data_IF_589946603718
#
_entry.id   IF_589946603718
#
_cell.length_a   1.000
_cell.length_b   1.000
_cell.length_c   1.000
_cell.angle_alpha   90.00
_cell.angle_beta   90.00
_cell.angle_gamma   90.00
#
_symmetry.space_group_name_H-M   'P 1'
#
loop_
_entity.id
_entity.type
_entity.pdbx_description
1 polymer ?
#
# COMPACT_ATOMS: atom_id res chain seq x y z
N UNK A 1 -8.87 -6.44 -59.46
CA UNK A 1 -8.43 -5.34 -59.27
C UNK A 1 -9.32 -4.48 -58.23
N UNK A 2 -10.16 -5.48 -57.92
CA UNK A 2 -11.55 -4.38 -56.85
C UNK A 2 -10.98 -4.39 -55.74
N UNK A 3 -11.06 -5.79 -55.08
CA UNK A 3 -10.24 -6.14 -53.84
C UNK A 3 -9.02 -5.52 -53.12
N UNK A 4 -8.44 -5.11 -54.46
CA UNK A 4 -7.45 -4.67 -53.86
C UNK A 4 -7.19 -3.72 -53.53
N UNK A 5 -7.93 -2.22 -54.00
CA UNK A 5 -8.96 -1.28 -53.99
C UNK A 5 -9.55 -1.22 -52.85
N UNK A 6 -10.51 -1.97 -52.58
CA UNK A 6 -11.24 -1.78 -51.08
C UNK A 6 -10.87 -2.39 -50.22
N UNK A 7 -9.54 -3.09 -49.95
CA UNK A 7 -8.55 -2.92 -48.87
C UNK A 7 -7.82 -1.80 -48.79
N UNK A 8 -7.08 -1.49 -49.58
CA UNK A 8 -6.58 -0.20 -49.37
C UNK A 8 -7.40 1.03 -49.02
N UNK A 9 -8.53 1.27 -49.47
CA UNK A 9 -9.65 2.33 -49.21
C UNK A 9 -9.97 1.90 -47.62
N UNK A 10 -10.26 0.35 -46.96
CA UNK A 10 -10.32 0.63 -45.32
C UNK A 10 -9.26 0.59 -45.01
N UNK A 11 -8.44 0.44 -45.62
CA UNK A 11 -7.04 0.65 -44.41
C UNK A 11 -6.85 2.12 -44.25
N UNK A 12 -6.99 2.64 -45.41
CA UNK A 12 -6.69 4.51 -45.14
C UNK A 12 -7.70 4.65 -44.42
N UNK A 13 -8.58 4.90 -44.69
CA UNK A 13 -9.87 5.14 -43.91
C UNK A 13 -9.71 4.75 -41.96
N UNK A 14 -9.20 3.58 -42.26
CA UNK A 14 -9.39 3.24 -40.75
C UNK A 14 -8.11 4.04 -39.92
N UNK A 15 -6.78 4.29 -41.30
CA UNK A 15 -5.53 5.11 -40.26
C UNK A 15 -5.99 6.64 -40.14
N UNK A 16 -7.22 6.75 -41.16
CA UNK A 16 -7.71 8.32 -40.85
C UNK A 16 -8.16 8.43 -39.99
N UNK A 17 -9.38 7.62 -39.40
CA UNK A 17 -9.71 8.01 -38.28
C UNK A 17 -8.91 7.46 -36.78
N UNK A 18 -8.03 6.50 -36.86
CA UNK A 18 -7.27 6.46 -35.58
C UNK A 18 -6.33 7.92 -35.70
N UNK A 19 -6.24 8.69 -36.63
CA UNK A 19 -5.14 10.07 -36.90
C UNK A 19 -5.91 11.42 -36.34
N UNK A 20 -7.51 11.42 -36.73
CA UNK A 20 -8.42 12.30 -36.92
C UNK A 20 -9.14 12.06 -35.26
N UNK A 21 -8.59 11.41 -34.13
CA UNK A 21 -9.41 11.45 -32.76
C UNK A 21 -8.14 10.69 -32.03
N UNK A 22 -6.86 11.83 -31.86
CA UNK A 22 -5.72 11.32 -31.28
C UNK A 22 -6.51 11.03 -29.69
N UNK A 23 -7.67 11.82 -28.94
CA UNK A 23 -8.17 11.20 -28.45
C UNK A 23 -8.23 9.58 -27.87
N UNK A 24 -8.87 8.77 -28.76
CA UNK A 24 -9.46 7.49 -29.22
C UNK A 24 -7.94 6.87 -28.27
N UNK A 25 -7.27 6.83 -28.81
CA UNK A 25 -5.73 6.43 -28.60
C UNK A 25 -5.17 6.82 -27.50
N UNK A 26 -5.24 7.88 -26.59
CA UNK A 26 -5.04 8.32 -25.76
C UNK A 26 -6.15 7.59 -24.29
N UNK A 27 -7.09 7.31 -24.69
CA UNK A 27 -8.46 6.50 -23.66
C UNK A 27 -8.02 4.95 -23.79
N UNK A 28 -7.10 4.59 -24.40
CA UNK A 28 -7.11 3.13 -24.29
C UNK A 28 -5.67 2.45 -23.28
N UNK A 29 -5.08 3.79 -23.53
CA UNK A 29 -3.51 3.38 -22.27
C UNK A 29 -4.13 4.01 -20.57
N UNK A 30 -5.05 3.14 -19.83
CA UNK A 30 -4.73 3.39 -17.99
C UNK A 30 -3.21 2.88 -18.25
N UNK A 31 -2.70 4.08 -17.94
CA UNK A 31 -1.48 3.99 -17.21
C UNK A 31 -1.49 3.65 -15.98
N UNK A 32 -1.84 2.20 -16.03
CA UNK A 32 -2.35 1.86 -14.38
C UNK A 32 -0.80 2.02 -13.96
N UNK A 33 -0.60 3.52 -12.77
CA UNK A 33 0.33 3.69 -11.72
C UNK A 33 0.16 2.17 -11.23
N UNK A 34 1.75 0.85 -11.18
CA UNK A 34 1.71 0.29 -10.41
C UNK A 34 2.19 0.45 -9.00
N UNK A 35 1.28 0.56 -8.12
CA UNK A 35 1.97 0.78 -6.58
C UNK A 35 2.61 -0.56 -5.57
N UNK A 36 3.85 -0.83 -5.63
CA UNK A 36 4.37 -2.09 -5.14
C UNK A 36 3.83 -2.33 -3.75
N UNK A 37 3.56 -0.73 -3.67
CA UNK A 37 3.82 -1.23 -1.80
C UNK A 37 3.55 0.18 -1.09
N UNK A 38 2.53 0.23 -0.11
CA UNK A 38 2.26 1.46 1.08
C UNK A 38 2.92 1.56 1.94
N UNK A 39 3.35 2.65 2.16
CA UNK A 39 3.87 2.81 3.24
C UNK A 39 3.05 3.86 4.31
N UNK A 40 2.48 3.52 5.58
CA UNK A 40 1.36 4.40 6.34
C UNK A 40 2.32 5.12 7.84
N UNK A 41 1.95 6.05 7.85
CA UNK A 41 2.70 7.15 8.62
C UNK A 41 1.65 7.41 9.31
N UNK A 42 0.27 7.76 8.77
CA UNK A 42 -0.68 8.88 9.46
C UNK A 42 -1.62 8.07 9.97
N UNK A 43 -1.95 8.91 11.58
CA UNK A 43 -3.09 8.16 12.08
C UNK A 43 -4.45 8.88 11.97
N UNK A 44 -5.51 7.85 11.42
CA UNK A 44 -6.57 8.13 11.86
C UNK A 44 -7.43 6.72 12.79
N UNK A 45 -7.14 5.80 13.23
CA UNK A 45 -7.28 4.64 13.71
C UNK A 45 -5.95 4.27 14.57
N UNK A 46 -6.11 3.75 15.80
CA UNK A 46 -4.64 3.29 15.87
C UNK A 46 -4.60 1.74 15.76
N UNK A 47 -2.83 1.51 16.05
CA UNK A 47 -2.39 0.19 16.26
C UNK A 47 -1.92 0.41 17.44
N UNK A 48 -1.95 -0.79 17.89
CA UNK A 48 -1.67 -1.44 19.48
C UNK A 48 -0.41 -1.76 19.71
N UNK A 49 0.35 -1.94 17.98
CA UNK A 49 1.52 -2.83 18.75
C UNK A 49 2.43 -2.44 19.64
N UNK A 50 3.03 -0.88 19.61
CA UNK A 50 3.74 -0.38 20.82
C UNK A 50 3.56 -0.69 22.53
N UNK A 51 2.18 -0.67 22.36
CA UNK A 51 1.08 -0.44 23.83
C UNK A 51 0.42 -1.26 24.14
N UNK A 52 0.32 -2.51 23.53
CA UNK A 52 -0.26 -3.83 23.63
C UNK A 52 -2.16 -4.16 22.64
N UNK A 53 -2.22 -4.93 21.86
CA UNK A 53 -3.07 -4.88 21.28
C UNK A 53 -4.51 -4.32 21.95
N UNK A 54 -5.07 -3.62 21.05
CA UNK A 54 -6.55 -3.48 21.34
C UNK A 54 -7.45 -4.89 21.59
N UNK A 55 -8.25 -4.91 23.07
CA UNK A 55 -8.54 -5.69 23.66
C UNK A 55 -10.08 -6.48 22.65
N UNK A 56 -10.82 -7.95 23.07
CA UNK A 56 -11.17 -8.42 22.14
C UNK A 56 -13.01 -7.46 22.62
N UNK A 57 -13.55 -6.94 22.07
CA UNK A 57 -13.94 -7.21 20.44
C UNK A 57 -13.18 -6.85 19.78
N UNK A 58 -12.08 -5.72 19.28
CA UNK A 58 -12.05 -5.38 18.30
C UNK A 58 -11.36 -6.20 17.40
N UNK A 59 -11.76 -6.04 16.01
CA UNK A 59 -11.73 -6.51 14.79
C UNK A 59 -11.94 -7.60 14.59
N UNK A 60 -13.25 -8.33 15.67
CA UNK A 60 -13.61 -9.81 15.34
C UNK A 60 -14.64 -9.89 14.28
N UNK A 61 -15.54 -9.03 14.03
CA UNK A 61 -16.42 -8.72 13.09
C UNK A 61 -16.37 -9.12 11.55
N UNK A 62 -14.92 -8.31 11.52
CA UNK A 62 -14.11 -8.74 9.90
C UNK A 62 -12.86 -10.05 10.29
N UNK A 63 -12.38 -9.80 10.65
CA UNK A 63 -11.42 -10.81 10.97
C UNK A 63 -11.52 -12.50 12.25
N UNK A 64 -12.79 -12.36 12.50
CA UNK A 64 -13.51 -13.74 13.26
C UNK A 64 -12.47 -14.05 14.50
N UNK A 65 -11.67 -13.42 14.52
CA UNK A 65 -10.85 -12.86 16.02
C UNK A 65 -10.35 -11.56 16.40
N UNK A 66 -9.90 -11.42 17.34
CA UNK A 66 -9.16 -10.58 18.12
C UNK A 66 -8.34 -9.76 17.00
N UNK A 67 -8.65 -8.90 15.87
CA UNK A 67 -7.25 -8.59 15.23
C UNK A 67 -6.26 -7.73 15.67
N UNK A 68 -6.11 -7.01 16.81
CA UNK A 68 -5.86 -6.12 17.90
C UNK A 68 -5.75 -4.56 17.22
N UNK A 69 -6.86 -4.19 16.86
CA UNK A 69 -7.12 -2.95 15.91
C UNK A 69 -8.28 -2.21 16.64
N UNK A 70 -8.05 -0.65 16.24
CA UNK A 70 -9.59 -0.31 17.16
C UNK A 70 -10.07 0.48 16.35
N UNK A 71 -11.22 -0.69 15.83
CA UNK A 71 -12.42 -0.80 14.79
C UNK A 71 -12.92 -2.30 14.83
N UNK A 72 -13.98 -2.78 14.47
CA UNK A 72 -14.76 -3.70 14.74
C UNK A 72 -14.06 -4.91 13.55
N UNK A 73 -12.56 -4.38 12.65
CA UNK A 73 -12.62 -4.80 11.74
C UNK A 73 -11.14 -4.29 10.83
N UNK A 74 -11.81 -3.75 9.61
CA UNK A 74 -10.76 -3.01 8.64
C UNK A 74 -11.00 -1.86 9.21
N UNK A 75 -9.36 -1.35 9.45
CA UNK A 75 -8.99 0.34 8.92
C UNK A 75 -9.01 0.74 7.60
N UNK A 76 -9.33 2.01 7.43
CA UNK A 76 -9.13 2.72 6.44
C UNK A 76 -7.95 2.32 5.15
N UNK A 77 -7.07 1.89 5.93
CA UNK A 77 -6.05 1.70 4.84
C UNK A 77 -5.83 0.18 4.49
N UNK A 78 -6.73 -0.66 4.62
CA UNK A 78 -7.26 -1.63 4.52
C UNK A 78 -7.98 -1.70 2.72
N UNK A 79 -8.93 -0.73 3.03
CA UNK A 79 -9.66 -0.02 1.92
C UNK A 79 -8.72 0.25 0.59
N UNK A 80 -7.94 1.00 1.41
CA UNK A 80 -6.86 1.55 -0.09
C UNK A 80 -5.79 0.49 -0.53
N UNK A 81 -5.02 -0.12 0.82
CA UNK A 81 -4.47 -1.56 0.06
C UNK A 81 -5.24 -2.25 -0.83
N UNK A 82 -6.53 -2.24 -0.59
CA UNK A 82 -7.71 -3.32 -1.22
C UNK A 82 -7.56 -2.45 -2.93
N UNK A 83 -7.86 -2.00 -2.87
CA UNK A 83 -8.15 -0.46 -4.08
C UNK A 83 -6.77 -0.77 -5.06
N UNK A 84 -5.29 -0.88 -4.78
CA UNK A 84 -4.73 -1.21 -5.11
C UNK A 84 -4.14 -3.01 -5.40
N UNK A 85 -4.68 -3.90 -5.02
CA UNK A 85 -4.41 -4.69 -4.81
C UNK A 85 -3.72 -5.52 -4.18
N UNK A 86 -3.23 -5.01 -2.96
CA UNK A 86 -1.69 -5.16 -2.26
C UNK A 86 -2.51 -6.24 -0.71
N UNK A 87 -1.96 -6.53 0.06
CA UNK A 87 -1.68 -7.19 0.84
C UNK A 87 -2.36 -5.93 2.24
N UNK A 88 -2.74 -6.95 3.61
CA UNK A 88 -3.03 -5.39 4.58
C UNK A 88 -1.61 -4.94 4.92
N UNK A 89 -1.63 -4.27 5.15
CA UNK A 89 -0.23 -3.79 5.99
C UNK A 89 0.45 -4.46 7.38
N UNK A 90 1.47 -5.37 7.36
CA UNK A 90 1.92 -5.10 8.74
C UNK A 90 2.25 -4.02 9.33
N UNK A 91 2.08 -4.13 10.80
CA UNK A 91 2.59 -3.16 11.51
C UNK A 91 4.06 -3.21 11.92
N UNK A 92 5.05 -1.66 11.55
CA UNK A 92 6.20 -2.23 11.22
C UNK A 92 7.10 -2.73 12.59
N UNK A 93 6.37 -2.81 14.27
CA UNK A 93 7.01 -3.60 15.22
C UNK A 93 6.37 -4.74 15.22
N UNK A 94 5.74 -5.05 14.54
CA UNK A 94 5.30 -6.78 14.79
C UNK A 94 6.85 -7.56 14.59
N UNK A 95 6.82 -8.23 15.19
CA UNK A 95 8.09 -9.03 14.87
C UNK A 95 7.64 -10.33 14.33
N UNK A 96 6.63 -11.32 14.68
CA UNK A 96 6.11 -12.69 14.47
C UNK A 96 5.14 -12.70 13.50
N UNK A 97 5.09 -12.97 12.56
CA UNK A 97 4.52 -13.29 11.12
C UNK A 97 4.52 -12.29 10.24
N UNK A 98 4.64 -11.02 10.22
CA UNK A 98 4.70 -10.10 9.74
C UNK A 98 5.20 -10.54 8.29
N UNK A 99 4.28 -9.83 7.41
CA UNK A 99 4.29 -9.34 5.80
C UNK A 99 4.23 -8.54 5.16
N UNK A 100 5.65 -7.80 5.02
CA UNK A 100 5.41 -6.80 4.27
C UNK A 100 5.77 -6.56 2.34
N UNK A 101 5.17 -7.54 2.02
CA UNK A 101 4.93 -7.25 0.97
C UNK A 101 4.86 -5.95 0.09
N UNK A 102 3.43 -5.72 0.26
CA UNK A 102 2.55 -4.75 0.27
C UNK A 102 2.90 -3.44 1.27
N UNK A 103 4.28 -3.28 2.28
CA UNK A 103 4.78 -2.20 2.45
C UNK A 103 4.40 -2.54 3.82
N UNK A 104 4.48 -1.24 4.58
CA UNK A 104 4.70 -1.36 6.22
C UNK A 104 3.53 -0.46 6.51
N UNK A 105 3.13 -0.38 7.80
CA UNK A 105 2.38 0.51 8.39
C UNK A 105 3.03 0.93 9.80
N UNK A 106 3.51 2.40 9.59
CA UNK A 106 4.22 2.91 11.69
C UNK A 106 3.17 3.81 11.93
N UNK A 107 2.17 3.86 11.97
CA UNK A 107 1.11 4.53 12.26
C UNK A 107 1.09 3.84 13.87
N UNK A 108 0.88 4.24 14.87
CA UNK A 108 1.19 4.04 16.41
C UNK A 108 -0.24 4.49 17.29
N UNK A 109 -0.96 4.40 17.98
CA UNK A 109 -1.80 5.10 18.61
C UNK A 109 -1.54 5.66 19.58
N UNK A 110 -2.29 7.01 19.63
CA UNK A 110 -2.41 8.37 20.18
C UNK A 110 -0.62 8.85 19.40
N UNK A 111 0.01 9.09 18.86
CA UNK A 111 0.83 9.78 18.54
C UNK A 111 0.48 11.13 17.85
N UNK A 112 1.27 12.18 18.48
CA UNK A 112 0.96 13.49 18.18
C UNK A 112 2.10 13.42 16.87
N UNK A 113 2.28 14.52 15.94
CA UNK A 113 2.89 15.20 14.70
C UNK A 113 4.02 15.86 15.80
N UNK A 114 4.04 16.39 16.71
CA UNK A 114 5.49 16.73 17.56
C UNK A 114 5.69 15.61 18.38
N UNK A 115 7.30 15.58 18.69
CA UNK A 115 7.34 15.30 19.66
C UNK A 115 7.06 15.62 21.34
N UNK A 116 6.76 15.01 22.07
CA UNK A 116 6.08 15.66 23.57
C UNK A 116 6.88 14.98 24.55
N UNK A 117 7.53 16.23 25.28
CA UNK A 117 8.66 16.10 26.47
C UNK A 117 7.85 15.54 27.66
N UNK A 118 6.24 15.42 27.91
CA UNK A 118 5.65 14.94 28.83
C UNK A 118 5.64 12.96 29.20
N UNK A 119 6.12 12.77 30.48
CA UNK A 119 6.13 10.97 31.15
C UNK A 119 4.62 10.51 30.64
N UNK A 120 4.56 9.40 30.04
CA UNK A 120 3.10 9.01 29.48
C UNK A 120 2.49 9.34 28.31
N UNK A 121 3.01 10.12 27.57
CA UNK A 121 3.21 10.41 26.06
C UNK A 121 3.59 9.54 25.06
N UNK A 122 2.73 8.98 23.85
CA UNK A 122 3.56 8.46 22.89
C UNK A 122 4.81 8.63 22.29
N UNK A 123 5.73 7.92 22.46
CA UNK A 123 7.09 8.48 22.02
C UNK A 123 7.29 8.19 20.12
N UNK A 124 6.56 8.11 19.32
CA UNK A 124 6.65 7.50 18.14
C UNK A 124 5.64 8.80 17.55
N UNK A 125 6.15 9.58 17.91
CA UNK A 125 5.84 10.99 16.89
C UNK A 125 5.91 10.88 15.44
N UNK A 126 5.24 11.38 14.91
CA UNK A 126 5.55 11.66 13.73
C UNK A 126 6.75 11.59 12.70
N UNK A 127 7.52 12.31 13.59
CA UNK A 127 9.19 12.39 12.83
C UNK A 127 9.64 11.04 13.09
N UNK A 128 9.53 10.34 14.50
CA UNK A 128 10.30 8.92 14.97
C UNK A 128 9.63 7.83 14.03
N UNK A 129 8.20 7.94 12.96
CA UNK A 129 7.31 6.91 12.28
C UNK A 129 8.46 7.16 11.23
N UNK A 130 8.29 8.90 10.59
CA UNK A 130 9.46 8.76 9.63
C UNK A 130 10.78 8.36 9.34
N UNK A 131 11.52 8.28 10.62
CA UNK A 131 12.72 7.87 10.90
C UNK A 131 13.03 5.93 10.43
N UNK A 132 11.78 5.56 11.30
CA UNK A 132 11.26 3.96 11.29
C UNK A 132 11.40 3.59 9.66
N UNK A 133 10.51 4.49 9.03
CA UNK A 133 10.65 4.38 7.42
C UNK A 133 11.74 4.71 6.33
N UNK A 134 12.38 5.62 7.07
CA UNK A 134 14.08 5.92 6.56
C UNK A 134 14.92 4.74 6.60
N UNK A 135 14.80 3.49 8.18
CA UNK A 135 15.87 2.75 8.35
C UNK A 135 14.88 1.86 7.57
N UNK A 136 13.50 1.39 7.37
CA UNK A 136 12.93 0.24 7.23
C UNK A 136 12.89 0.03 5.58
N UNK A 137 13.07 1.09 4.78
CA UNK A 137 13.09 0.81 3.73
C UNK A 137 14.24 0.68 2.48
N UNK A 138 15.39 0.96 3.00
CA UNK A 138 16.46 0.82 2.42
C UNK A 138 17.00 -0.05 2.79
N UNK A 139 16.57 -0.83 4.26
CA UNK A 139 17.24 -2.36 4.66
C UNK A 139 16.35 -3.35 3.82
N UNK A 140 15.14 -2.86 4.13
CA UNK A 140 13.84 -3.78 3.68
C UNK A 140 14.68 -4.50 1.93
N UNK A 141 14.79 -3.72 1.45
CA UNK A 141 15.65 -3.70 -0.16
C UNK A 141 16.65 -4.88 -0.18
N UNK A 142 17.62 -4.04 0.69
CA UNK A 142 18.53 -4.95 1.17
C UNK A 142 18.57 -6.39 1.26
N UNK A 143 17.48 -6.74 2.72
CA UNK A 143 17.04 -7.97 2.68
C UNK A 143 16.64 -8.78 1.63
N UNK A 144 15.49 -8.30 0.61
CA UNK A 144 15.21 -8.53 -0.35
C UNK A 144 15.88 -9.39 -1.35
N UNK A 145 16.90 -9.20 -1.16
CA UNK A 145 18.01 -9.68 -2.05
C UNK A 145 19.04 -10.86 -1.01
N UNK A 146 19.11 -11.06 -0.45
CA UNK A 146 19.71 -12.11 0.64
C UNK A 146 19.10 -13.64 0.48
N UNK A 147 17.89 -13.55 0.13
CA UNK A 147 17.31 -15.06 -0.55
C UNK A 147 15.70 -14.83 -0.69
N UNK A 148 15.45 -16.47 -1.21
CA UNK A 148 13.78 -16.70 -1.30
C UNK A 148 13.04 -16.38 -0.12
N UNK A 149 13.28 -16.15 0.71
CA UNK A 149 12.24 -16.09 1.89
C UNK A 149 12.30 -14.48 1.90
N UNK A 150 13.18 -13.83 2.21
CA UNK A 150 13.28 -12.22 2.08
C UNK A 150 12.25 -11.56 0.84
N UNK A 151 12.91 -12.27 -0.21
CA UNK A 151 12.09 -11.90 -1.87
C UNK A 151 10.41 -11.99 -1.50
N UNK A 152 9.61 -13.15 -0.98
CA UNK A 152 8.81 -12.86 -0.67
C UNK A 152 7.82 -12.39 0.69
N UNK A 153 8.73 -11.97 1.58
CA UNK A 153 8.49 -10.93 2.77
C UNK A 153 8.91 -9.29 2.72
N UNK A 154 9.40 -8.88 1.77
CA UNK A 154 9.85 -7.52 1.62
C UNK A 154 9.57 -7.09 0.73
N UNK A 155 8.95 -5.63 0.89
CA UNK A 155 8.12 -4.51 -0.31
C UNK A 155 8.78 -4.84 -2.00
N UNK A 156 8.19 -4.83 -2.92
CA UNK A 156 9.19 -4.45 -4.01
C UNK A 156 9.18 -3.34 -4.60
N UNK A 157 10.19 -2.30 -5.49
CA UNK A 157 10.62 -1.27 -6.31
C UNK A 157 9.36 -0.92 -7.13
#
# INVERSE_FOLDING_TARGET
MACRLLRLVVSSALLAVITSFPCLVLALSPTQCEFPAIFNLVTLIPTPVAFGQAPPPNGETYFHAPAGRYSDGRLVIDFIAGSFGLPYLSPYLDSVGSNFTGGANFATAGSSIRQQNTSGANPFSLNVQYNQFNEFHPRSQVARRKGVVWQELMPKE
#
